data_IF_961867907178
#
_entry.id   IF_961867907178
#
_cell.length_a   1.000
_cell.length_b   1.000
_cell.length_c   1.000
_cell.angle_alpha   90.00
_cell.angle_beta   90.00
_cell.angle_gamma   90.00
#
_symmetry.space_group_name_H-M   'P 1'
#
loop_
_entity.id
_entity.type
_entity.pdbx_description
1 polymer ?
#
# COMPACT_ATOMS: atom_id res chain seq x y z
N UNK A 1 -52.31 60.40 -10.88
CA UNK A 1 -52.01 60.55 -9.35
C UNK A 1 -52.23 58.74 -8.64
N UNK A 2 -50.71 58.19 -8.19
CA UNK A 2 -51.71 57.12 -7.88
C UNK A 2 -52.56 56.14 -7.73
N UNK A 3 -52.34 55.00 -7.84
CA UNK A 3 -52.60 53.41 -6.89
C UNK A 3 -51.57 52.78 -7.66
N UNK A 4 -50.43 52.89 -6.56
CA UNK A 4 -49.44 51.44 -6.37
C UNK A 4 -50.39 50.39 -5.48
N UNK A 5 -50.49 48.89 -5.76
CA UNK A 5 -50.83 47.60 -5.03
C UNK A 5 -50.60 46.60 -5.79
N UNK A 6 -49.63 45.29 -5.07
CA UNK A 6 -50.03 43.89 -4.94
C UNK A 6 -50.23 43.14 -6.20
N UNK A 7 -49.82 42.28 -6.81
CA UNK A 7 -49.42 40.98 -5.90
C UNK A 7 -48.10 40.43 -6.21
N UNK A 8 -46.70 40.37 -6.19
CA UNK A 8 -46.01 39.41 -5.87
C UNK A 8 -46.94 38.12 -5.22
N UNK A 9 -47.08 37.25 -6.75
CA UNK A 9 -46.96 36.06 -6.59
C UNK A 9 -46.56 35.15 -7.77
N UNK A 10 -44.97 35.39 -7.93
CA UNK A 10 -44.21 34.57 -8.96
C UNK A 10 -43.06 33.71 -8.33
N UNK A 11 -42.89 33.73 -6.95
CA UNK A 11 -42.13 33.19 -6.27
C UNK A 11 -41.99 31.78 -5.17
N UNK A 12 -43.00 30.84 -5.18
CA UNK A 12 -43.22 30.64 -4.15
C UNK A 12 -43.82 28.86 -4.64
N UNK A 13 -43.27 28.36 -5.59
CA UNK A 13 -43.46 27.08 -6.35
C UNK A 13 -42.15 25.85 -6.64
N UNK A 14 -41.07 26.54 -6.65
CA UNK A 14 -39.88 25.64 -6.78
C UNK A 14 -38.95 25.99 -5.45
N UNK A 15 -39.27 25.34 -4.56
CA UNK A 15 -38.42 24.84 -3.18
C UNK A 15 -39.43 23.67 -2.95
N UNK A 16 -39.07 22.31 -3.79
CA UNK A 16 -39.01 21.07 -3.49
C UNK A 16 -37.54 20.37 -4.04
N UNK A 17 -37.08 19.91 -3.11
CA UNK A 17 -36.20 18.28 -2.61
C UNK A 17 -35.54 18.30 -3.63
N UNK A 18 -34.41 19.42 -4.35
CA UNK A 18 -32.74 18.80 -4.74
C UNK A 18 -31.77 18.75 -3.66
N UNK A 19 -31.83 17.66 -2.72
CA UNK A 19 -30.89 17.33 -1.69
C UNK A 19 -30.17 16.78 -2.82
N UNK A 20 -28.68 17.17 -3.34
CA UNK A 20 -27.96 15.99 -3.27
C UNK A 20 -27.54 15.87 -2.24
N UNK A 21 -28.32 14.25 -2.64
CA UNK A 21 -27.83 13.08 -1.09
C UNK A 21 -26.32 12.83 -1.19
N UNK A 22 -25.58 13.52 -0.17
CA UNK A 22 -24.65 13.53 -0.10
C UNK A 22 -24.33 12.39 0.18
N UNK A 23 -24.28 11.00 -0.67
CA UNK A 23 -23.86 9.50 -1.10
C UNK A 23 -22.01 9.78 -0.17
N UNK A 24 -21.97 9.67 1.16
CA UNK A 24 -20.76 9.81 1.97
C UNK A 24 -20.85 8.22 1.68
N UNK A 25 -20.84 7.30 0.82
CA UNK A 25 -20.05 6.07 0.50
C UNK A 25 -18.80 6.00 0.85
N UNK A 26 -18.72 5.48 2.24
CA UNK A 26 -17.48 4.86 2.99
C UNK A 26 -17.61 3.61 1.86
N UNK A 27 -16.90 3.77 0.68
CA UNK A 27 -16.68 2.73 0.08
C UNK A 27 -15.07 2.85 0.61
N UNK A 28 -14.90 1.66 1.33
CA UNK A 28 -12.85 1.11 1.21
C UNK A 28 -12.45 0.65 0.10
N UNK A 29 -12.44 2.02 -0.31
CA UNK A 29 -11.80 1.20 -2.15
C UNK A 29 -10.66 1.09 -1.76
N UNK A 30 -10.51 -0.21 -2.01
CA UNK A 30 -9.18 -0.58 -2.08
C UNK A 30 -8.30 -0.37 -2.92
N UNK A 31 -7.79 1.12 -2.48
CA UNK A 31 -6.72 1.49 -3.65
C UNK A 31 -5.64 0.69 -4.00
N UNK A 32 -5.65 -0.18 -4.71
CA UNK A 32 -4.35 -0.82 -4.90
C UNK A 32 -3.87 0.12 -5.77
N UNK A 33 -2.27 0.55 -5.52
CA UNK A 33 -1.77 1.78 -6.45
C UNK A 33 -0.29 1.14 -5.84
N UNK A 34 0.24 1.05 -7.24
CA UNK A 34 2.10 0.83 -7.30
C UNK A 34 2.27 2.58 -6.98
N UNK A 35 3.34 2.40 -5.65
CA UNK A 35 4.16 3.52 -5.26
C UNK A 35 5.45 4.15 -5.89
N UNK A 36 6.37 2.83 -6.07
CA UNK A 36 7.89 3.07 -6.18
C UNK A 36 8.25 1.36 -6.91
N UNK A 37 9.12 1.22 -7.92
CA UNK A 37 10.13 0.80 -8.44
C UNK A 37 11.23 0.58 -8.63
N UNK A 38 11.61 0.19 -7.74
CA UNK A 38 13.70 0.01 -8.24
C UNK A 38 13.91 -1.31 -8.85
N UNK A 39 14.71 -1.28 -9.43
CA UNK A 39 15.64 -2.46 -10.25
C UNK A 39 16.94 -2.28 -9.62
N UNK A 40 17.71 -3.36 -9.00
CA UNK A 40 19.14 -3.16 -8.62
C UNK A 40 19.66 -5.01 -8.92
N UNK A 41 20.44 -4.41 -9.70
CA UNK A 41 21.64 -5.59 -10.82
C UNK A 41 22.90 -5.51 -9.22
N UNK A 42 23.28 -6.55 -8.83
CA UNK A 42 24.33 -7.15 -8.03
C UNK A 42 25.32 -7.23 -8.65
N UNK A 43 25.26 -7.62 -10.17
CA UNK A 43 26.49 -7.84 -10.49
C UNK A 43 26.78 -9.26 -10.28
N UNK A 44 26.34 -9.99 -9.93
CA UNK A 44 26.57 -11.43 -9.43
C UNK A 44 25.72 -12.07 -10.27
N UNK A 45 25.41 -11.72 -11.36
CA UNK A 45 24.31 -12.55 -12.14
C UNK A 45 22.77 -12.30 -11.16
N UNK A 46 22.55 -11.96 -10.05
CA UNK A 46 21.27 -11.59 -9.74
C UNK A 46 21.05 -9.92 -9.93
N UNK A 47 19.48 -9.91 -10.74
CA UNK A 47 18.93 -8.94 -10.40
C UNK A 47 17.57 -8.67 -9.63
N UNK A 48 17.31 -7.48 -8.67
CA UNK A 48 15.97 -8.02 -7.72
C UNK A 48 15.36 -6.61 -8.30
N UNK A 49 13.97 -6.43 -8.79
CA UNK A 49 13.15 -5.74 -8.55
C UNK A 49 12.47 -5.58 -7.30
N UNK A 50 11.93 -4.21 -6.52
CA UNK A 50 11.76 -4.08 -5.57
C UNK A 50 10.46 -3.61 -5.83
N UNK A 51 9.23 -3.77 -6.11
CA UNK A 51 7.93 -3.00 -5.75
C UNK A 51 6.86 -2.38 -4.77
N UNK A 52 6.62 -1.46 -4.13
CA UNK A 52 5.98 -0.70 -3.10
C UNK A 52 4.60 -0.75 -3.79
N UNK A 53 3.66 -1.50 -2.93
CA UNK A 53 2.46 -1.14 -3.54
C UNK A 53 1.34 -0.73 -2.30
N UNK A 54 0.66 0.55 -2.42
CA UNK A 54 -0.36 0.65 -1.43
C UNK A 54 -1.81 -0.24 -1.96
N UNK A 55 -1.64 -0.98 -0.60
CA UNK A 55 -2.77 -2.10 -0.98
C UNK A 55 -4.15 -1.35 0.09
N UNK A 56 -4.04 -1.15 0.84
CA UNK A 56 -5.44 -0.37 1.47
C UNK A 56 -5.12 0.92 2.00
N UNK A 57 -6.00 2.44 2.38
CA UNK A 57 -5.80 3.22 2.91
C UNK A 57 -6.83 3.67 3.32
N UNK A 58 -7.25 3.84 4.70
CA UNK A 58 -8.60 3.42 5.48
C UNK A 58 -7.97 5.12 6.09
N UNK A 59 -9.12 6.40 6.02
CA UNK A 59 -8.75 7.55 6.64
C UNK A 59 -9.53 7.29 8.10
N UNK A 60 -10.85 7.03 8.09
CA UNK A 60 -11.59 7.40 9.23
C UNK A 60 -11.11 6.37 10.09
N UNK A 61 -10.48 5.09 10.03
CA UNK A 61 -9.73 4.52 11.08
C UNK A 61 -8.33 4.62 11.41
N UNK A 62 -7.44 5.75 10.61
CA UNK A 62 -6.04 5.80 10.20
C UNK A 62 -5.56 4.59 10.27
N UNK A 63 -5.46 3.91 9.39
CA UNK A 63 -5.01 2.14 9.00
C UNK A 63 -4.36 2.60 7.91
N UNK A 64 -3.20 1.84 7.43
CA UNK A 64 -3.24 1.80 6.45
C UNK A 64 -2.13 0.59 6.08
N UNK A 65 -2.61 -0.21 4.99
CA UNK A 65 -1.49 -1.20 4.52
C UNK A 65 -1.02 -1.33 3.05
N UNK A 66 0.16 -1.33 3.46
CA UNK A 66 1.27 -1.78 1.99
C UNK A 66 1.79 -3.00 2.07
N UNK A 67 2.15 -3.55 1.20
CA UNK A 67 3.13 -4.52 0.96
C UNK A 67 4.24 -3.56 -0.49
N UNK A 68 5.72 -4.61 0.45
CA UNK A 68 7.08 -4.06 -0.82
C UNK A 68 7.32 -6.16 -1.01
N UNK A 69 7.01 -5.83 -2.78
CA UNK A 69 7.28 -7.12 -3.51
C UNK A 69 8.58 -7.33 -3.94
N UNK A 70 9.86 -8.21 -3.49
CA UNK A 70 11.11 -8.49 -4.11
C UNK A 70 11.14 -9.26 -5.20
N UNK A 71 11.26 -9.11 -6.40
CA UNK A 71 11.59 -10.43 -7.43
C UNK A 71 12.69 -10.72 -8.00
N UNK A 72 13.19 -11.60 -7.32
CA UNK A 72 14.74 -11.84 -7.48
C UNK A 72 14.70 -12.75 -8.97
N UNK A 73 16.03 -12.51 -9.86
CA UNK A 73 15.79 -13.09 -11.42
C UNK A 73 17.70 -13.12 -11.11
N UNK A 74 18.06 -14.73 -12.01
CA UNK A 74 19.16 -14.79 -12.27
C UNK A 74 19.61 -15.40 -13.39
N UNK A 75 20.43 -14.45 -13.72
CA UNK A 75 20.93 -14.54 -15.33
C UNK A 75 19.95 -14.03 -16.24
N UNK A 76 18.94 -13.29 -16.03
CA UNK A 76 17.15 -13.01 -16.25
C UNK A 76 16.38 -13.61 -16.14
N UNK A 77 16.54 -15.05 -15.75
CA UNK A 77 15.52 -15.91 -15.57
C UNK A 77 15.00 -15.91 -13.79
N UNK A 78 13.61 -15.70 -13.50
CA UNK A 78 12.75 -15.47 -12.14
C UNK A 78 13.47 -16.74 -11.33
N UNK A 79 13.81 -16.26 -10.14
CA UNK A 79 14.23 -17.21 -9.54
C UNK A 79 13.37 -17.19 -8.18
N UNK A 80 12.88 -16.50 -7.55
CA UNK A 80 12.65 -16.34 -6.31
C UNK A 80 11.35 -14.86 -5.98
N UNK A 81 10.36 -14.64 -5.64
CA UNK A 81 9.36 -13.65 -5.00
C UNK A 81 9.35 -13.27 -3.89
N UNK A 82 9.41 -12.40 -2.95
CA UNK A 82 9.26 -12.34 -1.41
C UNK A 82 8.54 -11.15 -1.76
N UNK A 83 7.48 -11.50 -0.92
CA UNK A 83 6.37 -9.98 -0.60
C UNK A 83 6.38 -9.88 1.45
N UNK A 84 6.85 -9.09 1.39
CA UNK A 84 6.29 -8.35 2.56
C UNK A 84 5.24 -7.75 2.96
N UNK A 85 4.43 -7.86 3.77
CA UNK A 85 3.17 -7.25 4.06
C UNK A 85 3.48 -6.43 5.25
N UNK A 86 3.05 -5.05 5.47
CA UNK A 86 2.67 -4.55 6.56
C UNK A 86 1.01 -3.59 6.70
N UNK A 87 1.31 -3.72 8.29
CA UNK A 87 0.04 -3.07 8.61
C UNK A 87 0.05 -1.81 9.56
N UNK A 88 -0.56 -0.78 9.80
CA UNK A 88 0.34 0.08 10.16
C UNK A 88 -1.52 0.99 10.44
N UNK A 89 -1.06 1.64 11.99
CA UNK A 89 -1.70 2.66 12.64
C UNK A 89 -1.30 4.39 12.70
N UNK A 90 -1.49 5.28 12.06
CA UNK A 90 -1.34 6.72 12.10
C UNK A 90 -2.65 7.76 13.01
N UNK A 91 -2.29 8.78 12.96
CA UNK A 91 -2.47 9.76 13.84
C UNK A 91 -2.23 11.57 13.38
N UNK A 92 -0.98 11.53 12.42
CA UNK A 92 -0.86 12.75 12.29
C UNK A 92 0.55 13.25 13.22
N UNK A 93 0.35 12.58 13.98
CA UNK A 93 1.52 12.80 15.47
C UNK A 93 2.14 11.43 15.24
N UNK A 94 2.17 10.37 15.27
CA UNK A 94 2.46 9.19 15.44
C UNK A 94 2.47 8.24 14.47
N UNK A 95 2.61 7.13 14.14
CA UNK A 95 2.54 5.89 13.69
C UNK A 95 3.17 4.45 14.37
N UNK A 96 2.48 3.14 14.24
CA UNK A 96 3.00 2.25 14.72
C UNK A 96 2.47 1.10 13.64
N UNK A 97 3.57 0.37 13.64
CA UNK A 97 3.13 -1.00 13.21
C UNK A 97 2.63 -2.29 13.79
N UNK A 98 0.86 -2.39 13.18
CA UNK A 98 0.45 -3.27 14.23
C UNK A 98 0.44 -4.87 13.58
N UNK A 99 0.97 -4.80 12.44
CA UNK A 99 1.31 -6.35 11.79
C UNK A 99 1.92 -6.51 10.75
N UNK A 100 2.55 -7.70 10.49
CA UNK A 100 3.80 -8.03 10.13
C UNK A 100 3.22 -9.45 9.18
N UNK A 101 3.65 -9.86 7.94
CA UNK A 101 3.32 -11.27 7.25
C UNK A 101 3.82 -10.90 6.30
N UNK A 102 4.40 -12.42 5.56
CA UNK A 102 5.13 -12.39 4.83
C UNK A 102 4.88 -13.85 3.59
N UNK A 103 5.19 -13.62 2.09
CA UNK A 103 4.81 -14.47 1.09
C UNK A 103 5.89 -14.77 0.34
N UNK A 104 6.11 -16.05 0.23
CA UNK A 104 7.18 -16.37 -1.03
C UNK A 104 6.66 -17.32 -1.84
N UNK A 105 7.59 -16.81 -2.98
CA UNK A 105 7.45 -18.36 -3.92
C UNK A 105 8.60 -18.43 -4.82
N UNK A 106 8.76 -19.69 -5.02
CA UNK A 106 9.84 -20.57 -6.06
C UNK A 106 9.70 -20.21 -7.25
N UNK A 107 11.23 -20.53 -7.97
CA UNK A 107 10.94 -20.82 -9.34
C UNK A 107 11.72 -21.39 -10.11
N UNK A 108 11.87 -22.15 -11.49
CA UNK A 108 13.26 -22.23 -12.46
C UNK A 108 14.19 -23.25 -11.29
N UNK A 109 13.23 -24.12 -10.06
CA UNK A 109 14.13 -25.17 -9.57
C UNK A 109 15.06 -24.70 -8.33
N UNK A 110 14.71 -23.26 -8.05
CA UNK A 110 15.02 -22.62 -6.87
C UNK A 110 14.17 -23.12 -5.32
N UNK A 111 15.04 -22.94 -4.39
CA UNK A 111 14.21 -22.74 -3.21
C UNK A 111 14.48 -21.67 -2.48
N UNK A 112 13.43 -21.40 -1.26
CA UNK A 112 13.78 -20.74 -0.12
C UNK A 112 14.59 -21.19 1.30
N UNK A 113 14.89 -19.89 2.55
CA UNK A 113 14.76 -20.48 3.27
C UNK A 113 13.42 -19.89 4.34
N UNK A 114 13.49 -20.41 5.83
CA UNK A 114 12.33 -20.35 6.39
C UNK A 114 12.53 -18.20 6.43
N UNK A 115 11.11 -17.53 6.00
CA UNK A 115 11.54 -16.28 5.55
C UNK A 115 11.17 -15.50 6.90
N UNK A 116 11.99 -14.68 7.43
CA UNK A 116 12.17 -13.97 8.90
C UNK A 116 11.20 -13.02 8.87
N UNK A 117 10.57 -12.22 9.60
CA UNK A 117 9.43 -10.92 10.06
C UNK A 117 9.73 -10.48 11.10
N UNK A 118 10.19 -9.01 11.30
CA UNK A 118 10.20 -7.89 12.35
C UNK A 118 9.64 -7.40 12.38
N UNK A 119 9.07 -6.75 13.80
CA UNK A 119 7.94 -5.08 13.99
C UNK A 119 8.84 -5.03 14.85
N UNK A 120 8.92 -3.69 14.65
CA UNK A 120 9.83 -2.87 15.54
C UNK A 120 8.90 -1.29 15.37
N UNK A 121 8.46 -0.61 16.72
CA UNK A 121 8.13 0.74 16.11
C UNK A 121 6.98 0.70 14.97
N UNK A 122 7.68 1.78 14.31
CA UNK A 122 6.54 2.63 13.29
C UNK A 122 7.18 1.33 11.43
N UNK A 123 7.54 0.45 11.92
CA UNK A 123 9.03 -0.33 11.20
C UNK A 123 8.30 -1.79 10.65
N UNK A 124 8.38 -2.00 9.82
CA UNK A 124 8.12 -3.57 9.62
C UNK A 124 9.38 -4.08 8.61
N UNK A 125 9.96 -5.22 9.22
CA UNK A 125 11.01 -5.59 7.73
C UNK A 125 11.24 -7.32 8.16
N UNK A 126 11.43 -7.66 6.80
CA UNK A 126 11.59 -9.42 6.56
C UNK A 126 13.27 -9.57 5.78
N UNK A 127 13.38 -10.68 5.59
CA UNK A 127 14.49 -10.79 4.53
C UNK A 127 14.23 -13.09 4.02
N UNK A 128 14.63 -12.95 3.16
CA UNK A 128 14.39 -14.60 2.39
C UNK A 128 15.33 -14.88 1.86
N UNK A 129 16.44 -15.89 1.73
CA UNK A 129 17.08 -16.53 1.01
C UNK A 129 17.26 -17.23 -0.14
N UNK A 130 17.12 -17.04 -1.11
CA UNK A 130 17.20 -18.15 -2.25
C UNK A 130 18.01 -18.57 -2.65
N UNK A 131 17.93 -19.90 -2.95
CA UNK A 131 19.47 -20.75 -3.11
C UNK A 131 18.88 -21.83 -4.23
N UNK A 132 20.22 -22.50 -4.62
CA UNK A 132 19.97 -23.60 -5.86
C UNK A 132 21.47 -23.85 -5.54
N UNK A 133 21.66 -25.15 -5.01
CA UNK A 133 23.09 -25.53 -5.06
C UNK A 133 23.85 -24.32 -4.38
N UNK A 134 25.01 -23.98 -4.70
CA UNK A 134 26.02 -23.08 -3.95
C UNK A 134 25.82 -21.96 -4.26
N UNK A 135 24.97 -21.51 -5.25
CA UNK A 135 24.43 -20.25 -5.50
C UNK A 135 22.97 -19.59 -4.47
N UNK A 136 23.58 -18.85 -3.99
CA UNK A 136 22.36 -18.35 -3.16
C UNK A 136 22.57 -16.92 -3.56
N UNK A 137 21.22 -16.09 -3.18
CA UNK A 137 20.56 -14.65 -2.42
C UNK A 137 19.62 -14.43 -1.88
N UNK A 138 20.37 -13.51 -0.90
CA UNK A 138 19.28 -12.79 0.53
C UNK A 138 18.60 -11.73 -0.01
N UNK A 139 17.08 -11.22 -0.15
CA UNK A 139 16.46 -10.12 -0.28
C UNK A 139 16.52 -10.02 1.17
N UNK A 140 16.22 -8.58 1.66
CA UNK A 140 15.84 -7.63 2.44
C UNK A 140 15.63 -6.74 2.16
N UNK A 141 13.86 -6.59 3.03
CA UNK A 141 12.51 -5.48 2.72
C UNK A 141 12.79 -5.02 4.22
N UNK A 142 12.41 -3.33 4.16
CA UNK A 142 12.08 -2.79 5.08
C UNK A 142 11.28 -1.67 4.28
N UNK A 143 10.03 -1.21 5.35
CA UNK A 143 9.25 -0.32 5.51
C UNK A 143 8.50 0.27 6.75
N UNK A 144 8.80 1.72 6.65
CA UNK A 144 8.51 2.70 7.80
C UNK A 144 7.33 3.38 7.10
N UNK A 145 6.61 3.54 8.38
CA UNK A 145 5.11 4.23 8.38
C UNK A 145 5.48 5.39 8.82
N UNK A 146 5.43 6.90 8.33
CA UNK A 146 5.07 8.12 8.72
C UNK A 146 3.82 8.24 9.65
N UNK A 147 3.46 9.25 10.07
CA UNK A 147 2.65 9.85 10.82
C UNK A 147 1.51 10.34 10.04
N UNK A 148 1.50 10.62 8.52
CA UNK A 148 0.65 10.98 7.93
C UNK A 148 0.09 9.46 6.86
N UNK A 149 0.34 8.54 7.25
CA UNK A 149 0.06 7.00 7.00
C UNK A 149 0.64 6.81 5.43
N UNK A 150 1.97 7.40 5.42
CA UNK A 150 2.58 7.11 4.18
C UNK A 150 4.36 6.05 4.21
N UNK A 151 4.56 5.49 3.60
CA UNK A 151 5.94 4.39 3.58
C UNK A 151 6.84 5.03 2.89
N UNK A 152 7.98 4.95 3.60
CA UNK A 152 9.77 5.19 3.10
C UNK A 152 10.10 4.01 3.26
#
# INVERSE_FOLDING_TARGET
MKKVLISFLCCFSIFVANMPAAFAADLSTQMMAVQDVQTIDYGDGFTVTITTTLVNKNARSSTTTYSKTAVARYDGTKVGEFTLHGEFSYNGSSAKATNVSSDVEDYSGWSHNKPETKLSGAKVSGKCTFYKGSTSKTVSLSMTCSPDGDIS
#
